data_IF_262285892643
#
_entry.id   IF_262285892643
#
_cell.length_a   1.000
_cell.length_b   1.000
_cell.length_c   1.000
_cell.angle_alpha   90.00
_cell.angle_beta   90.00
_cell.angle_gamma   90.00
#
_symmetry.space_group_name_H-M   'P 1'
#
loop_
_entity.id
_entity.type
_entity.pdbx_description
1 polymer ?
#
# COMPACT_ATOMS: atom_id res chain seq x y z
N UNK A 1 -2.00 19.49 4.13
CA UNK A 1 -2.38 18.50 2.75
C UNK A 1 -1.99 16.68 3.14
N UNK A 2 -3.02 16.26 3.22
CA UNK A 2 -1.85 14.69 3.56
C UNK A 2 -1.67 13.99 2.39
N UNK A 3 -0.19 13.71 2.46
CA UNK A 3 0.26 13.09 0.61
C UNK A 3 1.03 11.79 1.19
N UNK A 4 1.18 10.98 0.25
CA UNK A 4 1.91 9.96 0.07
C UNK A 4 2.18 9.24 -1.42
N UNK A 5 3.58 8.76 -1.91
CA UNK A 5 3.66 7.97 -3.05
C UNK A 5 3.08 6.54 -2.71
N UNK A 6 2.98 6.31 -4.43
CA UNK A 6 2.56 4.88 -4.33
C UNK A 6 2.70 4.69 -6.04
N UNK A 7 2.32 3.08 -6.34
CA UNK A 7 2.21 2.24 -7.43
C UNK A 7 0.72 2.28 -7.95
N UNK A 8 0.23 2.72 -8.65
CA UNK A 8 -1.54 2.20 -9.28
C UNK A 8 -1.43 1.09 -9.63
N UNK A 9 -2.34 0.14 -9.58
CA UNK A 9 -3.20 -0.79 -9.63
C UNK A 9 -3.65 -1.06 -11.15
N UNK A 10 -3.40 -1.69 -12.45
CA UNK A 10 -3.68 -2.10 -13.86
C UNK A 10 -5.38 -1.90 -13.21
N UNK A 11 -5.76 -2.05 -14.18
CA UNK A 11 -7.23 -2.47 -14.26
C UNK A 11 -7.71 -3.66 -14.05
N UNK A 12 -7.18 -4.67 -14.63
CA UNK A 12 -7.47 -5.93 -14.81
C UNK A 12 -7.00 -6.37 -13.30
N UNK A 13 -5.96 -6.20 -12.81
CA UNK A 13 -4.95 -6.96 -11.51
C UNK A 13 -6.13 -6.30 -10.34
N UNK A 14 -6.49 -4.69 -10.08
CA UNK A 14 -7.49 -4.41 -9.57
C UNK A 14 -8.95 -5.14 -9.80
N UNK A 15 -10.07 -5.17 -10.95
CA UNK A 15 -11.18 -6.24 -11.11
C UNK A 15 -10.68 -7.65 -10.56
N UNK A 16 -9.27 -7.99 -10.79
CA UNK A 16 -9.57 -9.80 -10.09
C UNK A 16 -9.30 -9.79 -7.90
N UNK A 17 -8.64 -8.74 -7.84
CA UNK A 17 -9.11 -8.33 -6.31
C UNK A 17 -10.25 -7.69 -6.02
N UNK A 18 -10.64 -7.20 -6.71
CA UNK A 18 -11.97 -6.21 -6.41
C UNK A 18 -12.75 -7.99 -6.52
N UNK A 19 -13.07 -8.70 -6.86
CA UNK A 19 -14.14 -9.95 -6.97
C UNK A 19 -13.67 -10.48 -5.63
N UNK A 20 -12.40 -11.18 -5.39
CA UNK A 20 -11.85 -11.58 -4.40
C UNK A 20 -12.59 -10.94 -2.96
N UNK A 21 -12.76 -9.49 -3.24
CA UNK A 21 -13.07 -8.84 -1.93
C UNK A 21 -14.25 -8.93 -1.48
N UNK A 22 -15.28 -8.63 -2.54
CA UNK A 22 -16.64 -9.33 -2.56
C UNK A 22 -16.99 -10.50 -2.07
N UNK A 23 -16.25 -11.77 -2.17
CA UNK A 23 -16.18 -12.62 -1.68
C UNK A 23 -15.74 -12.95 -0.33
N UNK A 24 -14.91 -12.05 -0.02
CA UNK A 24 -14.27 -12.89 1.02
C UNK A 24 -14.25 -11.55 2.44
N UNK A 25 -14.98 -10.59 2.20
CA UNK A 25 -15.52 -9.50 3.07
C UNK A 25 -16.39 -9.59 4.09
N UNK A 26 -16.73 -10.50 3.84
CA UNK A 26 -17.88 -11.13 4.87
C UNK A 26 -17.61 -12.28 5.60
N UNK A 27 -16.53 -12.30 5.94
CA UNK A 27 -15.84 -13.65 6.81
C UNK A 27 -15.01 -12.66 7.53
N UNK A 28 -14.93 -11.48 7.64
CA UNK A 28 -14.39 -10.04 8.56
C UNK A 28 -15.02 -8.80 8.23
N UNK A 29 -16.49 -9.65 8.70
CA UNK A 29 -17.72 -7.81 8.56
C UNK A 29 -17.23 -6.65 9.41
N UNK A 30 -16.55 -7.12 10.78
CA UNK A 30 -16.34 -5.88 11.66
C UNK A 30 -14.92 -5.30 11.36
N UNK A 31 -14.03 -5.77 10.01
CA UNK A 31 -12.58 -5.11 9.79
C UNK A 31 -13.32 -3.93 8.60
N UNK A 32 -12.13 -2.99 8.27
CA UNK A 32 -12.68 -1.69 8.03
C UNK A 32 -12.10 -2.32 5.96
N UNK A 33 -12.69 -2.51 5.77
CA UNK A 33 -12.06 -3.07 3.97
C UNK A 33 -11.44 -1.69 3.09
N UNK A 34 -10.79 -1.96 2.39
CA UNK A 34 -9.73 -1.13 1.40
C UNK A 34 -11.26 -0.80 0.44
N UNK A 35 -11.53 0.02 -0.32
CA UNK A 35 -12.46 -0.02 -1.65
C UNK A 35 -11.65 0.11 -2.81
N UNK A 36 -11.66 -1.15 -3.68
CA UNK A 36 -10.59 -1.53 -5.12
C UNK A 36 -10.44 -0.23 -5.34
N UNK A 37 -10.57 0.61 -5.51
CA UNK A 37 -10.08 1.99 -6.19
C UNK A 37 -9.58 2.90 -5.48
N UNK A 38 -8.96 2.42 -4.50
CA UNK A 38 -8.33 2.93 -3.64
C UNK A 38 -6.95 2.44 -3.17
N UNK A 39 -6.80 0.61 -3.68
CA UNK A 39 -5.99 0.12 -3.77
C UNK A 39 -4.63 0.77 -4.40
N UNK A 40 -3.78 0.44 -3.98
CA UNK A 40 -2.35 0.83 -4.28
C UNK A 40 -1.06 0.47 -3.21
N UNK A 41 0.13 0.17 -4.18
CA UNK A 41 1.16 -0.14 -3.78
C UNK A 41 2.00 1.20 -2.94
N UNK A 42 2.36 1.36 -1.51
CA UNK A 42 2.74 2.37 -0.73
C UNK A 42 4.34 2.54 -1.11
N UNK A 43 4.94 3.60 -1.71
CA UNK A 43 6.46 3.44 -1.69
C UNK A 43 6.86 4.40 -0.47
N UNK A 44 6.04 5.58 -0.12
CA UNK A 44 6.69 6.22 0.93
C UNK A 44 5.23 6.76 1.15
N UNK A 45 5.23 7.15 2.83
CA UNK A 45 4.24 8.32 3.21
C UNK A 45 4.71 9.07 3.59
N UNK A 46 4.46 10.34 3.34
CA UNK A 46 5.03 11.67 3.54
C UNK A 46 4.12 12.30 5.04
N UNK A 47 2.72 12.35 5.29
CA UNK A 47 2.52 13.00 5.97
C UNK A 47 1.90 14.13 5.37
N UNK A 48 1.40 15.17 6.90
CA UNK A 48 0.42 16.33 6.73
C UNK A 48 1.99 17.08 6.21
N UNK A 49 1.72 17.91 4.83
CA UNK A 49 2.45 19.17 4.30
C UNK A 49 1.29 20.14 3.84
N UNK A 50 2.45 21.49 3.63
CA UNK A 50 2.01 22.48 3.23
C UNK A 50 1.98 22.85 2.26
N UNK A 51 1.05 23.81 0.85
CA UNK A 51 0.96 23.41 -0.02
C UNK A 51 2.17 23.86 -1.01
N UNK A 52 3.48 24.75 -0.33
CA UNK A 52 4.58 25.63 -0.89
C UNK A 52 5.37 24.07 -0.79
N UNK A 53 5.15 23.39 0.38
CA UNK A 53 6.06 21.79 0.40
C UNK A 53 5.99 20.62 -0.18
N UNK A 54 4.48 20.80 -0.75
CA UNK A 54 4.21 19.92 -1.88
C UNK A 54 4.57 20.42 -3.50
N UNK A 55 4.59 21.62 -3.56
CA UNK A 55 5.47 21.56 -5.13
C UNK A 55 6.61 21.41 -5.01
N UNK A 56 7.49 22.11 -4.03
CA UNK A 56 8.68 21.62 -3.54
C UNK A 56 8.66 19.90 -3.92
N UNK A 57 8.19 19.25 -3.12
CA UNK A 57 7.99 17.81 -3.09
C UNK A 57 8.35 17.03 -4.92
N UNK A 58 7.11 18.30 -5.20
CA UNK A 58 6.67 17.68 -7.04
C UNK A 58 7.76 17.91 -7.78
N UNK A 59 8.53 18.62 -7.88
CA UNK A 59 9.64 19.23 -8.40
C UNK A 59 10.69 18.55 -8.12
N UNK A 60 11.23 18.04 -6.70
CA UNK A 60 12.26 17.08 -6.95
C UNK A 60 11.81 15.37 -7.45
N UNK A 61 10.46 14.88 -7.21
CA UNK A 61 10.20 14.04 -7.60
C UNK A 61 10.11 13.88 -9.17
N UNK A 62 10.00 15.13 -10.01
CA UNK A 62 10.45 14.61 -11.40
C UNK A 62 11.98 14.46 -11.72
N UNK A 63 12.83 14.78 -11.28
CA UNK A 63 14.16 14.49 -11.05
C UNK A 63 14.47 12.60 -10.63
N UNK A 64 13.42 11.85 -9.76
CA UNK A 64 13.40 10.59 -9.97
C UNK A 64 13.46 9.57 -10.96
N UNK A 65 14.58 9.17 -11.38
CA UNK A 65 14.88 8.40 -12.34
C UNK A 65 14.71 6.85 -11.83
N UNK A 66 13.88 5.88 -12.83
CA UNK A 66 13.88 4.65 -12.42
C UNK A 66 13.23 3.71 -13.83
N UNK A 67 13.50 2.46 -14.00
CA UNK A 67 12.64 1.62 -15.48
C UNK A 67 11.29 1.44 -14.89
N UNK A 68 10.38 0.74 -15.82
CA UNK A 68 9.62 0.26 -15.78
C UNK A 68 9.79 -1.43 -15.68
N UNK A 69 9.44 -1.91 -14.67
CA UNK A 69 9.50 -3.69 -13.81
C UNK A 69 7.94 -4.10 -13.71
N UNK A 70 8.28 -5.06 -13.68
CA UNK A 70 7.22 -6.59 -13.46
C UNK A 70 6.75 -6.58 -11.79
N UNK A 71 5.35 -6.03 -11.69
CA UNK A 71 4.96 -6.62 -10.35
C UNK A 71 3.83 -7.50 -10.09
N UNK A 72 4.30 -8.74 -9.66
CA UNK A 72 3.03 -9.87 -9.13
C UNK A 72 2.46 -9.53 -7.92
N UNK A 73 1.45 -9.86 -8.30
CA UNK A 73 0.10 -9.16 -6.99
C UNK A 73 -0.34 -11.10 -6.16
N UNK A 74 0.12 -11.66 -5.55
CA UNK A 74 -0.29 -12.62 -4.97
C UNK A 74 0.22 -12.86 -3.67
N UNK A 75 -0.27 -13.99 -3.01
CA UNK A 75 -0.18 -14.40 -1.39
C UNK A 75 -0.87 -13.48 -0.85
N UNK A 76 -0.67 -13.52 0.83
CA UNK A 76 -1.53 -12.72 1.91
C UNK A 76 -0.79 -13.11 3.02
N UNK A 77 -1.03 -12.34 3.87
CA UNK A 77 -0.50 -12.19 4.88
C UNK A 77 -0.75 -10.74 6.25
N UNK A 78 -0.64 -10.71 7.23
CA UNK A 78 -0.99 -9.91 8.35
C UNK A 78 0.07 -9.27 9.09
N UNK A 79 0.01 -8.06 9.48
CA UNK A 79 0.81 -7.16 10.33
C UNK A 79 0.20 -6.62 11.26
N UNK A 80 0.72 -6.75 12.52
CA UNK A 80 2.36 -6.89 12.70
C UNK A 80 2.80 -8.82 12.57
N UNK A 81 1.40 -9.72 13.15
CA UNK A 81 1.71 -10.85 12.84
C UNK A 81 0.12 -11.86 12.48
N UNK A 82 0.22 -12.77 12.33
CA UNK A 82 -0.72 -13.37 12.26
C UNK A 82 -1.40 -13.73 13.46
N UNK A 83 -1.15 -14.06 14.88
CA UNK A 83 -1.48 -14.18 16.08
C UNK A 83 -2.29 -13.09 16.23
N UNK A 84 -1.77 -11.44 16.01
CA UNK A 84 -2.49 -10.78 16.46
C UNK A 84 -2.78 -9.18 15.22
N UNK A 85 -3.53 -9.83 14.54
CA UNK A 85 -3.44 -9.00 13.03
C UNK A 85 -3.85 -8.10 13.18
N UNK A 86 -3.31 -6.46 12.75
CA UNK A 86 -4.15 -5.42 12.44
C UNK A 86 -4.16 -4.74 11.27
N UNK A 87 -3.68 -5.57 10.38
CA UNK A 87 -3.45 -5.10 8.63
C UNK A 87 -3.60 -6.80 7.76
N UNK A 88 -4.75 -6.63 7.22
CA UNK A 88 -4.53 -7.77 6.21
C UNK A 88 -4.01 -7.20 4.72
N UNK A 89 -3.46 -8.00 3.97
CA UNK A 89 -2.66 -7.53 2.97
C UNK A 89 -2.11 -9.01 1.86
N UNK A 90 -2.11 -8.00 0.72
CA UNK A 90 -1.44 -9.13 -0.65
C UNK A 90 -0.24 -9.15 -0.86
N UNK A 91 0.68 -10.05 -0.79
CA UNK A 91 2.03 -9.64 -1.30
C UNK A 91 2.12 -9.48 -2.39
N UNK A 92 3.48 -8.29 -2.79
CA UNK A 92 3.58 -7.87 -3.45
C UNK A 92 5.03 -8.04 -4.21
N UNK A 93 5.57 -8.88 -5.14
CA UNK A 93 6.64 -9.42 -6.03
C UNK A 93 7.41 -8.58 -7.03
N UNK A 94 8.35 -8.26 -6.78
CA UNK A 94 8.65 -7.59 -7.56
C UNK A 94 10.50 -7.95 -7.73
N UNK A 95 11.40 -7.84 -8.87
CA UNK A 95 12.67 -7.51 -8.60
C UNK A 95 13.32 -6.20 -7.93
N UNK A 96 14.70 -6.44 -7.88
CA UNK A 96 14.97 -4.75 -6.96
C UNK A 96 14.74 -3.48 -7.41
N UNK A 97 14.45 -3.41 -8.83
CA UNK A 97 13.29 -2.30 -8.76
C UNK A 97 12.52 -1.33 -7.87
N UNK A 98 11.86 -2.21 -7.68
CA UNK A 98 10.51 -1.67 -7.01
C UNK A 98 11.10 -1.03 -5.31
N UNK A 99 12.09 -1.67 -4.59
CA UNK A 99 12.71 -1.58 -3.65
C UNK A 99 13.62 -0.10 -4.23
N UNK A 100 14.69 -0.12 -4.59
CA UNK A 100 15.36 0.78 -5.61
C UNK A 100 14.98 2.14 -5.45
N UNK A 101 13.37 1.95 -6.15
CA UNK A 101 12.50 3.06 -7.06
C UNK A 101 11.89 3.84 -5.29
N UNK A 102 11.57 2.94 -4.46
CA UNK A 102 11.39 3.15 -2.82
C UNK A 102 12.54 4.27 -2.40
N UNK A 103 13.47 3.35 -2.07
CA UNK A 103 15.15 3.86 -1.81
C UNK A 103 15.45 5.43 -2.34
N UNK A 104 14.82 5.53 -3.71
CA UNK A 104 15.63 6.61 -4.30
C UNK A 104 14.52 7.90 -4.15
N UNK A 105 13.39 7.37 -3.88
CA UNK A 105 12.51 8.44 -3.75
C UNK A 105 12.16 9.12 -1.85
N UNK A 106 12.97 8.16 -1.34
CA UNK A 106 13.23 8.37 0.48
C UNK A 106 14.37 8.96 0.40
N UNK A 107 15.41 9.55 -0.59
CA UNK A 107 16.50 9.68 -0.36
C UNK A 107 16.16 11.36 -0.55
N UNK A 108 15.19 11.56 -1.95
CA UNK A 108 15.25 12.79 -2.87
C UNK A 108 14.28 13.35 -1.99
N UNK A 109 13.53 12.75 -0.84
CA UNK A 109 12.29 13.63 -0.12
C UNK A 109 13.08 13.78 1.14
N UNK A 110 13.64 13.32 1.75
CA UNK A 110 15.01 13.57 2.86
C UNK A 110 15.88 14.46 2.67
N UNK A 111 16.05 15.02 1.71
CA UNK A 111 17.19 16.55 0.84
C UNK A 111 15.89 17.73 1.73
N UNK A 112 14.57 17.55 1.47
CA UNK A 112 13.57 18.64 1.58
C UNK A 112 13.03 18.59 3.03
N UNK A 113 13.65 17.86 4.12
CA UNK A 113 13.24 17.71 5.16
C UNK A 113 12.50 16.63 5.84
N UNK A 114 11.74 15.87 4.91
CA UNK A 114 10.94 14.73 5.01
C UNK A 114 11.68 13.80 6.05
N UNK A 115 11.47 13.24 6.96
CA UNK A 115 12.05 12.37 7.61
C UNK A 115 11.95 10.53 6.62
N UNK A 116 13.39 10.70 6.84
CA UNK A 116 13.16 8.43 6.18
C UNK A 116 12.38 8.00 6.54
N UNK A 117 11.77 6.99 5.88
CA UNK A 117 11.11 5.90 6.00
C UNK A 117 11.20 4.74 7.24
N UNK A 118 11.64 4.88 8.67
CA UNK A 118 11.65 3.72 9.17
C UNK A 118 11.36 2.44 9.07
N UNK A 119 10.97 2.13 7.93
CA UNK A 119 10.87 1.15 7.33
C UNK A 119 11.30 0.77 6.73
N UNK A 120 12.35 1.83 5.54
CA UNK A 120 13.44 1.09 4.59
C UNK A 120 15.10 0.92 5.52
N UNK A 121 14.60 0.72 6.63
CA UNK A 121 15.92 0.71 7.74
C UNK A 121 16.76 -0.54 7.38
N UNK A 122 18.00 -1.01 7.54
CA UNK A 122 19.10 -2.08 7.81
C UNK A 122 18.34 -3.23 8.65
N UNK A 123 17.40 -3.00 9.92
CA UNK A 123 17.07 -3.44 10.61
C UNK A 123 15.31 -3.97 10.09
N UNK A 124 14.93 -2.91 9.09
CA UNK A 124 13.37 -3.33 8.92
C UNK A 124 13.88 -2.75 7.20
N UNK A 125 13.58 -4.01 6.45
CA UNK A 125 13.94 -3.87 4.82
C UNK A 125 12.48 -3.38 4.15
N UNK A 126 12.20 -2.97 3.60
CA UNK A 126 10.90 -2.35 2.48
C UNK A 126 10.44 -3.45 2.73
N UNK A 127 9.07 -3.69 3.14
CA UNK A 127 8.14 -4.93 2.72
C UNK A 127 7.00 -4.61 2.01
N UNK A 128 7.25 -4.41 0.19
CA UNK A 128 6.20 -4.20 -0.60
C UNK A 128 4.69 -5.23 -0.77
N UNK A 129 3.59 -4.30 -0.34
CA UNK A 129 2.36 -5.35 0.29
C UNK A 129 1.03 -4.23 -0.29
N UNK A 130 0.24 -4.54 -0.65
CA UNK A 130 -1.41 -4.24 -1.02
C UNK A 130 -2.42 -4.20 0.26
N UNK A 131 -2.66 -3.49 1.42
CA UNK A 131 -3.27 -3.04 2.21
C UNK A 131 -4.89 -3.67 1.56
N UNK A 132 -5.11 -4.81 1.92
CA UNK A 132 -6.83 -4.72 1.66
C UNK A 132 -7.69 -4.15 3.10
N UNK A 133 -7.57 -4.89 4.21
CA UNK A 133 -8.39 -4.16 5.24
C UNK A 133 -7.51 -4.36 6.69
N UNK A 134 -8.23 -3.29 7.13
CA UNK A 134 -7.58 -2.62 8.60
C UNK A 134 -8.60 -3.45 9.59
N UNK A 135 -7.85 -4.12 10.86
CA UNK A 135 -8.35 -4.02 12.18
C UNK A 135 -8.76 -2.91 13.05
N UNK A 136 -9.78 -2.57 13.23
CA UNK A 136 -10.88 -2.05 14.25
C UNK A 136 -12.38 -1.42 13.01
N UNK A 137 -12.90 -1.89 14.36
CA UNK A 137 -14.57 -1.31 13.88
C UNK A 137 -14.66 0.09 13.06
N UNK A 138 -15.87 0.39 12.73
CA UNK A 138 -16.27 2.00 12.68
C UNK A 138 -16.10 2.64 13.29
N UNK A 139 -15.76 4.11 12.91
CA UNK A 139 -15.41 5.29 13.82
C UNK A 139 -16.48 4.97 15.36
N UNK A 140 -15.68 5.12 16.12
CA UNK A 140 -16.06 4.98 17.64
C UNK A 140 -15.70 3.09 18.18
N UNK A 141 -15.35 2.22 17.43
CA UNK A 141 -14.40 1.49 18.69
C UNK A 141 -13.63 1.62 19.04
N UNK A 142 -13.90 1.22 20.21
CA UNK A 142 -12.54 1.39 21.94
C UNK A 142 -11.03 1.05 21.03
N UNK A 143 -10.36 2.47 21.00
CA UNK A 143 -9.02 1.71 20.76
C UNK A 143 -8.32 0.37 21.33
N UNK A 144 -7.74 -0.91 21.01
CA UNK A 144 -7.53 -2.09 22.01
C UNK A 144 -6.45 -1.16 22.89
N UNK A 145 -6.51 -1.46 24.14
CA UNK A 145 -5.78 -1.61 25.46
C UNK A 145 -4.36 -2.70 25.25
N UNK A 146 -3.65 -2.53 25.79
CA UNK A 146 -1.87 -3.67 26.60
C UNK A 146 -2.99 -4.36 27.28
N UNK A 147 -3.41 -5.66 27.05
CA UNK A 147 -4.38 -6.76 28.14
C UNK A 147 -5.32 -7.23 27.57
N UNK A 148 -5.71 -6.46 26.48
CA UNK A 148 -6.77 -7.11 25.69
C UNK A 148 -6.06 -8.33 24.65
N UNK A 149 -7.42 -9.50 24.74
CA UNK A 149 -6.98 -11.06 24.41
C UNK A 149 -6.27 -10.88 23.16
N UNK A 150 -6.25 -11.56 22.60
CA UNK A 150 -5.79 -12.10 21.01
C UNK A 150 -6.91 -10.99 19.89
N UNK A 151 -6.25 -10.65 18.82
CA UNK A 151 -7.43 -10.05 17.88
C UNK A 151 -7.74 -10.91 17.01
N UNK A 152 -9.23 -11.25 17.14
CA UNK A 152 -9.74 -12.61 16.08
C UNK A 152 -10.29 -12.08 15.31
N UNK A 153 -10.43 -10.58 14.86
CA UNK A 153 -11.23 -9.95 13.82
C UNK A 153 -11.11 -10.66 12.34
N UNK A 154 -10.02 -11.07 11.78
CA UNK A 154 -9.54 -11.79 10.88
C UNK A 154 -9.23 -13.83 11.29
N UNK A 155 -9.85 -14.24 12.18
CA UNK A 155 -9.44 -15.28 12.25
C UNK A 155 -10.60 -16.39 11.74
N UNK A 156 -11.80 -16.35 11.38
CA UNK A 156 -12.61 -16.67 9.95
C UNK A 156 -11.91 -16.77 9.07
N UNK A 157 -11.35 -15.23 8.59
CA UNK A 157 -11.47 -14.72 7.11
C UNK A 157 -9.92 -15.83 6.71
N UNK A 158 -8.89 -16.01 8.13
CA UNK A 158 -7.89 -16.66 7.65
C UNK A 158 -7.96 -18.40 7.39
N UNK A 159 -8.83 -18.74 8.20
CA UNK A 159 -8.81 -20.24 8.15
C UNK A 159 -9.85 -20.38 6.72
N UNK A 160 -10.33 -19.78 6.16
CA UNK A 160 -10.91 -19.83 4.77
C UNK A 160 -10.14 -19.82 3.49
N UNK A 161 -9.02 -18.83 4.18
CA UNK A 161 -8.46 -18.32 2.93
C UNK A 161 -6.74 -19.06 3.22
N UNK A 162 -7.11 -19.93 3.92
CA UNK A 162 -5.89 -21.39 4.38
C UNK A 162 -6.70 -22.69 3.50
N UNK A 163 -8.01 -22.32 3.35
CA UNK A 163 -8.65 -23.45 2.50
C UNK A 163 -8.58 -23.34 0.88
N UNK A 164 -8.42 -22.05 0.36
CA UNK A 164 -8.33 -21.48 -0.81
C UNK A 164 -6.71 -22.12 -1.33
N UNK A 165 -5.96 -22.17 -0.81
CA UNK A 165 -4.81 -22.39 -1.77
C UNK A 165 -3.85 -21.19 -1.70
N UNK A 166 -2.94 -20.88 -2.86
CA UNK A 166 -2.23 -19.81 -3.09
C UNK A 166 -2.88 -18.77 -3.73
N UNK A 167 -3.15 -17.16 -3.65
CA UNK A 167 -3.57 -16.72 -4.15
C UNK A 167 -2.58 -16.06 -5.23
N UNK A 168 -3.55 -15.64 -6.48
CA UNK A 168 -2.61 -14.90 -7.80
C UNK A 168 -3.47 -14.11 -8.18
N UNK A 169 -3.11 -13.02 -8.04
CA UNK A 169 -3.92 -11.64 -8.91
C UNK A 169 -3.70 -11.04 -10.61
N UNK A 170 -2.20 -12.37 -10.58
CA UNK A 170 -1.87 -12.19 -12.06
C UNK A 170 -0.24 -10.56 -11.69
N UNK A 171 0.01 -10.83 -13.01
CA UNK A 171 1.54 -9.56 -13.22
C UNK A 171 0.78 -8.33 -13.45
N UNK A 172 1.33 -7.11 -13.34
CA UNK A 172 1.47 -5.89 -14.12
C UNK A 172 2.68 -5.58 -14.12
N UNK A 173 2.75 -3.98 -15.19
CA UNK A 173 4.29 -3.48 -15.54
C UNK A 173 3.93 -2.12 -14.67
N UNK A 174 4.59 -1.80 -13.78
CA UNK A 174 4.48 -0.58 -13.11
C UNK A 174 5.22 0.70 -14.30
N UNK A 175 4.48 1.68 -14.79
CA UNK A 175 5.03 2.29 -15.58
C UNK A 175 4.99 3.57 -15.32
N UNK A 176 4.86 3.86 -13.70
CA UNK A 176 4.57 5.58 -13.29
C UNK A 176 4.57 5.20 -11.68
N UNK A 177 4.73 5.73 -10.83
CA UNK A 177 4.70 6.36 -9.68
C UNK A 177 3.84 7.28 -9.62
N UNK A 178 3.25 7.62 -8.58
CA UNK A 178 2.00 8.98 -8.23
C UNK A 178 2.85 9.49 -6.97
N UNK A 179 2.46 10.78 -6.64
CA UNK A 179 1.94 11.43 -5.72
C UNK A 179 0.55 11.55 -5.48
N UNK A 180 -0.06 11.10 -4.51
CA UNK A 180 -1.40 11.04 -3.94
C UNK A 180 -1.64 12.28 -2.34
N UNK A 181 -2.94 12.50 -3.10
CA UNK A 181 -3.45 13.36 -1.67
C UNK A 181 -4.49 12.28 -0.98
N UNK A 182 -4.01 12.33 0.52
CA UNK A 182 -5.00 11.37 1.36
C UNK A 182 -6.24 12.15 1.99
N UNK A 183 -7.84 11.82 1.83
CA UNK A 183 -8.94 12.76 2.69
C UNK A 183 -9.11 11.63 3.18
N UNK A 184 -9.12 11.86 4.31
CA UNK A 184 -9.66 10.91 5.34
C UNK A 184 -11.45 11.14 5.87
N UNK A 185 -12.55 10.61 5.64
CA UNK A 185 -13.70 10.76 5.92
C UNK A 185 -13.86 9.66 6.37
N UNK A 186 -15.64 9.53 7.57
CA UNK A 186 -16.14 8.69 8.42
C UNK A 186 -16.47 7.52 6.92
N UNK A 187 -16.74 7.92 6.07
CA UNK A 187 -16.87 6.61 4.23
C UNK A 187 -15.32 6.47 4.09
N UNK A 188 -14.45 6.38 5.13
CA UNK A 188 -13.44 5.96 4.76
C UNK A 188 -12.10 7.06 3.82
N UNK A 189 -10.72 6.47 3.61
CA UNK A 189 -10.13 7.58 2.89
C UNK A 189 -10.26 7.62 1.41
N UNK A 190 -9.94 8.59 0.90
CA UNK A 190 -10.75 9.07 -0.32
C UNK A 190 -8.86 9.48 -0.82
N UNK A 191 -8.34 9.17 -2.51
CA UNK A 191 -7.17 9.37 -2.56
C UNK A 191 -7.48 10.20 -3.58
N UNK A 192 -6.96 11.28 -4.23
CA UNK A 192 -6.72 11.86 -5.22
C UNK A 192 -5.34 11.59 -6.19
N UNK A 193 -5.41 11.59 -7.20
CA UNK A 193 -3.41 11.19 -8.16
C UNK A 193 -3.53 13.22 -8.04
N UNK A 194 -2.28 13.45 -7.44
CA UNK A 194 -2.07 15.11 -7.31
C UNK A 194 -0.99 14.79 -8.84
N UNK A 195 0.06 14.12 -9.00
CA UNK A 195 1.06 14.38 -9.77
C UNK A 195 1.35 12.55 -10.53
N UNK A 196 1.65 12.58 -11.69
CA UNK A 196 2.68 11.11 -11.90
C UNK A 196 4.00 10.88 -12.57
N UNK A 197 4.33 10.61 -12.43
CA UNK A 197 5.62 10.74 -12.48
C UNK A 197 6.25 8.74 -13.67
N UNK A 198 6.21 9.56 -14.91
CA UNK A 198 6.68 8.18 -15.78
C UNK A 198 8.20 7.43 -15.06
N UNK A 199 8.13 6.63 -15.23
CA UNK A 199 9.58 5.63 -15.35
C UNK A 199 9.47 5.04 -16.80
N UNK A 200 11.06 5.38 -16.90
CA UNK A 200 11.64 5.24 -18.87
C UNK A 200 10.83 3.34 -19.24
N UNK A 201 10.94 3.34 -20.19
CA UNK A 201 10.78 1.94 -20.52
C UNK A 201 12.41 1.28 -21.07
N UNK A 202 11.98 0.07 -20.49
CA UNK A 202 13.12 -0.74 -20.99
C UNK A 202 13.41 -0.64 -22.09
N UNK A 203 14.05 0.16 -23.34
CA UNK A 203 13.98 -0.43 -24.41
C UNK A 203 14.95 -1.92 -24.60
N UNK A 204 14.04 -2.72 -25.12
CA UNK A 204 14.50 -4.00 -25.69
C UNK A 204 15.73 -3.93 -26.58
N UNK A 205 16.81 -4.41 -25.94
CA UNK A 205 18.24 -3.92 -27.23
C UNK A 205 17.92 -5.78 -27.99
#
# INVERSE_FOLDING_TARGET
>A
MRIFIGIDLNPEVRARIARFLDGVQGFAPDARWVRPESLHVTLKFIGEQKPEQVEAITERLQRVEGSEFEVRCGGYGYFPTAESPRVFWIGIHAGPQLAELAETIDIATAELGIPRDSRNSEDRPYSPHLTLARAGGRSGAPKRQKGDGPNTIFAVLDKQLAAMGELDFGTMTAREFILYQSQLSAAGSKYTKLQRFPLRTLSSE
#
